data_IF_013909600357
#
_entry.id   IF_013909600357
#
_cell.length_a   1.000
_cell.length_b   1.000
_cell.length_c   1.000
_cell.angle_alpha   90.00
_cell.angle_beta   90.00
_cell.angle_gamma   90.00
#
_symmetry.space_group_name_H-M   'P 1'
#
loop_
_entity.id
_entity.type
_entity.pdbx_description
1 polymer ?
#
# COMPACT_ATOMS: atom_id res chain seq x y z
N UNK A 1 5.52 -16.10 10.89
CA UNK A 1 4.68 -14.66 11.74
C UNK A 1 3.34 -15.29 12.35
N UNK A 2 3.28 -15.67 13.49
CA UNK A 2 1.41 -16.21 13.69
C UNK A 2 0.80 -15.07 13.25
N UNK A 3 -0.71 -15.49 12.76
CA UNK A 3 -1.77 -14.58 12.43
C UNK A 3 -2.26 -13.98 13.94
N UNK A 4 -2.46 -12.89 13.93
CA UNK A 4 -2.69 -11.98 14.90
C UNK A 4 -4.53 -11.96 15.04
N UNK A 5 -5.27 -12.52 13.68
CA UNK A 5 -6.32 -12.61 13.36
C UNK A 5 -6.99 -11.75 12.62
N UNK A 6 -8.86 -11.14 12.79
CA UNK A 6 -8.85 -10.09 11.30
C UNK A 6 -9.10 -8.82 12.17
N UNK A 7 -8.11 -7.69 11.03
CA UNK A 7 -8.35 -6.61 11.61
C UNK A 7 -9.09 -6.20 12.63
N UNK A 8 -8.33 -5.35 13.80
CA UNK A 8 -9.57 -4.48 14.36
C UNK A 8 -10.15 -3.45 13.92
N UNK A 9 -10.22 -2.94 13.25
CA UNK A 9 -10.47 -1.59 12.59
C UNK A 9 -9.95 -1.24 10.98
N UNK A 10 -10.91 -0.97 10.15
CA UNK A 10 -10.80 -0.67 8.64
C UNK A 10 -9.64 0.42 8.66
N UNK A 11 -8.58 0.45 7.84
CA UNK A 11 -7.81 1.23 7.69
C UNK A 11 -6.82 1.46 6.78
N UNK A 12 -6.64 3.15 6.10
CA UNK A 12 -6.10 3.54 4.79
C UNK A 12 -5.50 2.56 4.30
N UNK A 13 -4.34 1.81 5.03
CA UNK A 13 -3.39 0.33 4.31
C UNK A 13 -3.86 -0.79 4.96
N UNK A 14 -5.05 -1.41 5.35
CA UNK A 14 -5.03 -2.58 5.76
C UNK A 14 -4.62 -3.21 6.98
N UNK A 15 -4.65 -4.44 6.98
CA UNK A 15 -4.14 -5.26 8.34
C UNK A 15 -3.23 -6.44 7.08
N UNK A 16 -2.39 -6.50 7.18
CA UNK A 16 -1.14 -7.48 6.08
C UNK A 16 -0.63 -9.04 7.08
N UNK A 17 -1.02 -9.84 6.46
CA UNK A 17 -0.34 -11.36 7.46
C UNK A 17 0.43 -12.28 6.32
N UNK A 18 1.91 -12.29 7.07
CA UNK A 18 2.80 -13.09 6.19
C UNK A 18 3.42 -14.12 6.35
N UNK A 19 3.66 -15.08 5.73
CA UNK A 19 3.35 -16.69 5.29
C UNK A 19 4.53 -17.02 4.33
N UNK A 20 5.31 -18.04 4.37
CA UNK A 20 5.98 -19.11 3.40
C UNK A 20 5.17 -19.73 3.12
N UNK A 21 5.34 -19.95 1.98
CA UNK A 21 4.85 -21.74 1.06
C UNK A 21 5.95 -21.75 0.08
N UNK A 22 6.95 -22.75 0.78
CA UNK A 22 7.91 -23.14 -0.22
C UNK A 22 8.91 -21.79 -0.15
N UNK A 23 9.16 -21.46 -0.80
CA UNK A 23 10.29 -20.44 -1.34
C UNK A 23 9.70 -19.12 -1.90
N UNK A 24 8.20 -18.93 -1.64
CA UNK A 24 7.32 -17.74 -2.17
C UNK A 24 6.87 -17.18 -0.94
N UNK A 25 6.74 -15.83 -0.75
CA UNK A 25 6.46 -15.35 0.28
C UNK A 25 5.37 -14.82 0.01
N UNK A 26 4.19 -15.41 0.77
CA UNK A 26 2.96 -14.97 0.39
C UNK A 26 2.47 -13.67 1.64
N UNK A 27 1.80 -12.43 1.17
CA UNK A 27 1.14 -11.98 1.95
C UNK A 27 -0.08 -11.48 1.60
N UNK A 28 -1.26 -11.55 3.18
CA UNK A 28 -2.25 -11.74 2.35
C UNK A 28 -3.30 -10.00 3.27
N UNK A 29 -3.64 -9.76 2.67
CA UNK A 29 -4.34 -8.00 3.46
C UNK A 29 -5.70 -8.07 3.61
N UNK A 30 -6.04 -7.19 4.02
CA UNK A 30 -7.70 -7.23 4.53
C UNK A 30 -7.69 -5.75 5.61
N UNK A 31 -9.28 -5.61 5.67
CA UNK A 31 -9.25 -4.31 6.50
C UNK A 31 -9.15 -3.14 6.07
N UNK A 32 -9.09 -3.11 4.81
CA UNK A 32 -9.10 -1.53 4.11
C UNK A 32 -10.29 -0.98 3.97
N UNK A 33 -10.03 0.42 4.25
CA UNK A 33 -11.00 1.42 4.52
C UNK A 33 -11.71 1.82 2.74
N UNK A 34 -12.59 2.18 2.71
CA UNK A 34 -13.35 2.79 1.23
C UNK A 34 -12.67 3.87 1.16
N UNK A 35 -11.71 4.80 1.59
CA UNK A 35 -11.69 6.24 1.02
C UNK A 35 -10.47 6.66 0.96
N UNK A 36 -9.69 5.04 0.45
CA UNK A 36 -8.77 5.21 -1.00
C UNK A 36 -8.90 5.04 -2.06
N UNK A 37 -8.22 5.54 -3.35
CA UNK A 37 -8.16 5.30 -4.76
C UNK A 37 -7.43 3.76 -4.68
N UNK A 38 -8.37 2.83 -5.63
CA UNK A 38 -7.86 1.18 -6.02
C UNK A 38 -6.25 1.39 -6.50
N UNK A 39 -6.54 2.59 -7.44
CA UNK A 39 -4.98 2.84 -8.23
C UNK A 39 -5.31 4.12 -8.69
N UNK A 40 -3.97 4.58 -9.62
CA UNK A 40 -3.15 5.67 -10.43
C UNK A 40 -4.49 6.02 -11.32
N UNK A 41 -5.20 5.31 -11.58
CA UNK A 41 -6.37 6.16 -12.67
C UNK A 41 -7.72 6.57 -11.83
N UNK A 42 -7.98 6.47 -10.84
CA UNK A 42 -8.80 6.79 -9.61
C UNK A 42 -10.06 5.78 -9.72
N UNK A 43 -10.03 4.48 -9.82
CA UNK A 43 -10.50 3.11 -9.72
C UNK A 43 -11.11 3.32 -8.10
N UNK A 44 -12.35 2.86 -7.54
CA UNK A 44 -12.51 3.14 -6.51
C UNK A 44 -12.29 1.28 -5.74
N UNK A 45 -12.32 0.99 -4.50
CA UNK A 45 -12.52 -0.03 -4.04
C UNK A 45 -13.34 0.31 -3.07
N UNK A 46 -14.18 -0.90 -2.24
CA UNK A 46 -14.87 -1.30 -0.84
C UNK A 46 -14.01 -1.81 -0.06
N UNK A 47 -14.71 -1.84 1.15
CA UNK A 47 -13.91 -1.89 2.76
C UNK A 47 -13.86 -3.46 2.55
N UNK A 48 -14.74 -4.14 1.65
CA UNK A 48 -14.61 -5.81 1.01
C UNK A 48 -13.79 -6.01 0.71
N UNK A 49 -12.76 -5.73 0.03
CA UNK A 49 -11.58 -5.84 -0.77
C UNK A 49 -10.29 -6.42 0.18
N UNK A 50 -10.10 -7.61 -0.91
CA UNK A 50 -8.74 -8.54 0.06
C UNK A 50 -7.85 -8.64 -1.01
N UNK A 51 -6.84 -8.94 -0.59
CA UNK A 51 -5.48 -8.43 -1.51
C UNK A 51 -4.52 -9.97 -1.15
N UNK A 52 -3.96 -10.37 -1.97
CA UNK A 52 -3.05 -11.81 -1.53
C UNK A 52 -1.90 -11.53 -2.66
N UNK A 53 -0.88 -11.38 -2.19
CA UNK A 53 0.29 -11.06 -3.13
C UNK A 53 1.40 -12.44 -2.71
N UNK A 54 1.54 -12.35 -3.52
CA UNK A 54 2.96 -13.49 -4.07
C UNK A 54 4.57 -13.21 -4.27
N UNK A 55 5.54 -13.40 -3.72
CA UNK A 55 6.67 -13.13 -3.93
C UNK A 55 7.67 -14.38 -4.38
N UNK A 56 7.74 -14.48 -5.13
CA UNK A 56 8.84 -15.68 -5.52
C UNK A 56 10.29 -15.10 -5.89
N UNK A 57 11.43 -15.52 -5.58
CA UNK A 57 12.30 -15.36 -5.76
C UNK A 57 12.99 -16.59 -7.30
N UNK A 58 12.74 -15.37 -8.24
CA UNK A 58 13.27 -16.46 -9.50
C UNK A 58 15.05 -16.18 -10.14
N UNK A 59 15.74 -14.85 -9.33
CA UNK A 59 17.20 -14.77 -9.45
C UNK A 59 17.65 -14.13 -8.12
N UNK A 60 18.64 -13.96 -7.99
CA UNK A 60 19.63 -13.26 -6.92
C UNK A 60 18.52 -11.99 -7.30
N UNK A 61 18.56 -11.05 -8.63
CA UNK A 61 17.98 -9.94 -8.51
C UNK A 61 16.49 -9.53 -9.65
N UNK A 62 15.63 -10.58 -9.56
CA UNK A 62 14.57 -11.06 -9.80
C UNK A 62 13.52 -11.75 -9.10
N UNK A 63 12.47 -10.64 -8.76
CA UNK A 63 11.15 -12.05 -7.88
C UNK A 63 10.21 -11.25 -9.08
N UNK A 64 9.86 -12.70 -9.32
CA UNK A 64 8.03 -12.44 -9.70
C UNK A 64 6.81 -12.58 -8.78
N UNK A 65 6.74 -11.06 -9.22
CA UNK A 65 5.46 -10.63 -8.29
C UNK A 65 4.23 -10.93 -9.10
N UNK A 66 3.28 -11.24 -7.61
CA UNK A 66 1.29 -11.97 -8.38
C UNK A 66 0.76 -11.00 -7.67
N UNK A 67 -0.06 -10.57 -7.42
CA UNK A 67 -1.45 -10.13 -6.93
C UNK A 67 -2.63 -10.47 -7.53
N UNK A 68 -3.41 -11.24 -6.46
CA UNK A 68 -4.76 -11.64 -6.80
C UNK A 68 -5.28 -10.47 -6.00
N UNK A 69 -6.73 -9.84 -6.39
CA UNK A 69 -6.98 -8.71 -5.93
C UNK A 69 -9.04 -8.93 -5.91
N UNK A 70 -9.59 -9.44 -4.65
CA UNK A 70 -11.12 -9.61 -4.96
C UNK A 70 -11.64 -8.43 -4.22
N UNK A 71 -12.78 -8.19 -4.59
CA UNK A 71 -13.98 -7.21 -4.06
C UNK A 71 -15.10 -7.29 -4.84
N UNK A 72 -16.19 -7.77 -3.86
CA UNK A 72 -17.53 -8.51 -4.86
C UNK A 72 -18.20 -7.60 -4.79
N UNK A 73 -18.16 -6.02 -4.08
CA UNK A 73 -18.92 -5.09 -4.07
C UNK A 73 -18.59 -3.93 -5.07
N UNK A 74 -17.55 -4.18 -5.86
CA UNK A 74 -16.84 -3.08 -6.38
C UNK A 74 -16.66 -4.04 -7.90
N UNK A 75 -15.89 -5.36 -7.92
CA UNK A 75 -15.81 -5.72 -9.51
C UNK A 75 -16.31 -7.21 -9.53
N UNK A 76 -16.71 -7.42 -10.67
CA UNK A 76 -17.71 -8.51 -11.01
C UNK A 76 -16.47 -10.32 -10.75
N UNK A 77 -15.12 -9.85 -11.02
CA UNK A 77 -14.11 -11.11 -10.94
C UNK A 77 -13.22 -10.84 -10.58
N UNK A 78 -12.17 -11.60 -9.52
CA UNK A 78 -10.75 -10.90 -9.31
C UNK A 78 -9.79 -10.55 -10.14
N UNK A 79 -9.49 -9.19 -9.95
CA UNK A 79 -8.20 -8.62 -10.55
C UNK A 79 -7.03 -9.48 -10.24
N UNK A 80 -5.74 -9.78 -11.40
CA UNK A 80 -4.54 -10.42 -11.00
C UNK A 80 -3.67 -9.46 -12.08
N UNK A 81 -2.62 -9.39 -11.39
CA UNK A 81 -1.46 -8.90 -11.42
C UNK A 81 0.22 -9.47 -11.45
N UNK A 82 0.92 -10.01 -12.50
CA UNK A 82 1.65 -10.51 -12.88
C UNK A 82 2.83 -9.70 -13.07
N UNK A 83 3.61 -9.81 -12.68
CA UNK A 83 5.20 -9.36 -13.19
C UNK A 83 6.43 -9.12 -12.78
N UNK A 84 7.68 -9.19 -13.64
CA UNK A 84 8.89 -9.56 -12.63
C UNK A 84 9.47 -8.06 -12.12
N UNK A 85 9.62 -8.07 -10.80
CA UNK A 85 10.64 -6.89 -10.53
C UNK A 85 12.01 -6.57 -10.13
N UNK A 86 12.28 -5.80 -10.92
CA UNK A 86 13.99 -6.02 -11.37
C UNK A 86 14.70 -5.45 -10.29
N UNK A 87 15.83 -5.90 -9.61
CA UNK A 87 16.49 -4.70 -8.58
C UNK A 87 17.45 -4.26 -9.67
N UNK A 88 18.11 -3.12 -9.22
CA UNK A 88 19.07 -1.91 -9.96
C UNK A 88 19.96 -2.20 -9.36
N UNK A 89 20.73 -2.73 -10.61
CA UNK A 89 21.99 -3.45 -10.09
C UNK A 89 23.38 -2.43 -10.95
N UNK A 90 23.40 -1.87 -11.01
CA UNK A 90 24.03 -0.59 -11.75
C UNK A 90 24.90 0.33 -10.95
N UNK A 91 26.17 0.62 -11.07
CA UNK A 91 26.80 1.14 -10.15
C UNK A 91 27.03 2.43 -9.62
N UNK A 92 25.72 3.25 -10.11
CA UNK A 92 25.51 4.53 -10.05
C UNK A 92 24.15 3.90 -9.85
N UNK A 93 23.56 2.76 -9.42
CA UNK A 93 22.28 2.89 -8.79
C UNK A 93 21.74 4.21 -7.37
N UNK A 94 21.11 4.67 -7.57
CA UNK A 94 20.95 5.39 -5.95
C UNK A 94 19.70 5.33 -5.36
N UNK A 95 19.07 5.43 -4.52
CA UNK A 95 17.81 5.45 -3.79
C UNK A 95 17.15 7.01 -4.29
N UNK A 96 16.07 6.98 -5.07
CA UNK A 96 15.86 8.59 -5.65
C UNK A 96 14.86 9.18 -4.45
N UNK A 97 15.29 10.51 -4.33
CA UNK A 97 14.39 11.17 -3.27
C UNK A 97 13.12 11.41 -3.43
N UNK A 98 12.19 10.65 -2.90
CA UNK A 98 11.25 10.97 -2.45
C UNK A 98 10.44 12.17 -1.97
N UNK A 99 9.94 13.08 -2.80
CA UNK A 99 9.51 14.48 -2.55
C UNK A 99 8.73 14.53 -1.74
N UNK A 100 9.07 14.45 0.14
CA UNK A 100 8.06 15.24 0.79
C UNK A 100 7.52 16.13 0.63
N UNK A 101 6.39 16.49 0.23
CA UNK A 101 5.81 17.92 0.21
C UNK A 101 6.33 18.49 1.54
N UNK A 102 7.40 19.54 1.45
CA UNK A 102 7.31 20.16 2.81
C UNK A 102 6.51 20.83 3.32
N UNK A 103 5.77 20.61 4.53
CA UNK A 103 4.45 21.44 4.98
C UNK A 103 3.17 21.03 4.25
N UNK A 104 3.40 19.84 3.84
CA UNK A 104 2.23 19.13 3.29
C UNK A 104 0.95 19.04 4.70
N UNK A 105 1.19 18.61 6.09
CA UNK A 105 0.28 18.63 7.07
C UNK A 105 0.02 20.05 7.23
N UNK A 106 0.74 21.30 7.27
CA UNK A 106 0.10 22.53 6.97
C UNK A 106 -0.59 23.02 6.32
N UNK A 107 -0.60 22.56 4.86
CA UNK A 107 -1.08 22.70 3.65
C UNK A 107 -2.98 22.19 3.97
N UNK A 108 -2.66 20.87 4.32
CA UNK A 108 -4.01 19.83 4.54
C UNK A 108 -4.54 19.94 5.63
N UNK A 109 -3.62 20.26 6.86
CA UNK A 109 -4.20 20.34 8.26
C UNK A 109 -3.91 21.88 9.28
N UNK A 110 -3.11 22.55 8.73
CA UNK A 110 -3.19 23.61 9.34
C UNK A 110 -4.14 24.56 10.30
N UNK A 111 -5.27 24.56 9.31
CA UNK A 111 -6.98 25.15 10.21
C UNK A 111 -7.11 24.40 11.31
N UNK A 112 -6.26 23.11 11.29
CA UNK A 112 -6.72 22.35 12.91
C UNK A 112 -5.50 22.40 13.68
N UNK A 113 -4.75 23.61 13.65
CA UNK A 113 -4.05 23.43 14.75
C UNK A 113 -4.48 24.27 15.87
N UNK A 114 -3.48 23.96 17.28
CA UNK A 114 -4.00 25.19 18.32
C UNK A 114 -3.30 26.67 17.96
N UNK A 115 -2.49 26.64 17.03
CA UNK A 115 -1.93 28.01 16.19
C UNK A 115 -1.90 28.14 15.22
N UNK A 116 -2.72 28.43 14.05
CA UNK A 116 -2.53 28.54 12.50
C UNK A 116 -1.46 29.75 12.76
N UNK A 117 -0.46 28.75 11.33
CA UNK A 117 0.63 29.69 10.82
C UNK A 117 0.05 30.63 10.10
N UNK A 118 0.14 32.02 10.84
CA UNK A 118 -0.40 33.13 10.43
C UNK A 118 -1.47 33.94 10.71
N UNK A 119 -2.09 33.22 11.87
CA UNK A 119 -3.60 34.12 12.57
C UNK A 119 -2.63 34.72 13.29
N UNK A 120 -3.11 35.98 13.47
CA UNK A 120 -3.17 37.11 14.21
C UNK A 120 -2.37 36.64 15.93
N UNK A 121 -2.23 35.37 16.13
CA UNK A 121 -1.65 34.87 17.15
C UNK A 121 -0.51 34.04 17.16
N UNK A 122 0.07 33.89 15.77
CA UNK A 122 0.84 32.92 15.65
C UNK A 122 2.24 33.83 14.84
N UNK A 123 2.10 35.37 14.83
CA UNK A 123 3.38 36.35 14.95
C UNK A 123 3.72 36.79 15.94
#
# INVERSE_FOLDING_TARGET
MEDPGPAQVDSWMGQSVGHWEGDTFVAEGSGFNDQTWFDRAGNHHSASMTVVERYTMTSPDHILYEATIEDPETFSRPWMIRMPLYRHVNEDARLGQFKCVEFVEELMYGQLRKNPIGSEEGR
#
